data_IF_250117810784
#
_entry.id   IF_250117810784
#
_cell.length_a   1.000
_cell.length_b   1.000
_cell.length_c   1.000
_cell.angle_alpha   90.00
_cell.angle_beta   90.00
_cell.angle_gamma   90.00
#
_symmetry.space_group_name_H-M   'P 1'
#
loop_
_entity.id
_entity.type
_entity.pdbx_description
1 polymer ?
#
# COMPACT_ATOMS: atom_id res chain seq x y z
N UNK A 1 13.38 12.65 6.20
CA UNK A 1 12.24 11.53 5.39
C UNK A 1 13.24 10.01 6.06
N UNK A 2 12.09 9.46 6.39
CA UNK A 2 12.17 8.07 6.87
C UNK A 2 11.66 7.35 5.71
N UNK A 3 11.60 6.05 5.45
CA UNK A 3 10.61 5.24 5.01
C UNK A 3 11.39 4.04 5.45
N UNK A 4 10.35 2.95 4.95
CA UNK A 4 9.86 1.58 5.02
C UNK A 4 10.84 0.97 3.61
N UNK A 5 12.14 0.37 4.21
CA UNK A 5 12.30 -0.68 2.73
C UNK A 5 12.62 -2.50 3.60
N UNK A 6 11.38 -2.65 3.32
CA UNK A 6 11.06 -4.27 3.11
C UNK A 6 12.03 -4.89 2.38
N UNK A 7 12.75 -6.07 2.74
CA UNK A 7 13.71 -7.06 2.65
C UNK A 7 13.10 -8.63 2.32
N UNK A 8 12.65 -8.97 0.90
CA UNK A 8 11.95 -9.95 0.66
C UNK A 8 12.58 -10.57 -0.05
N UNK A 9 12.29 -12.59 -0.17
CA UNK A 9 12.67 -13.33 -0.95
C UNK A 9 12.13 -13.24 -2.12
N UNK A 10 13.25 -13.99 -2.93
CA UNK A 10 12.29 -13.85 -4.67
C UNK A 10 10.54 -14.86 -4.24
N UNK A 11 10.77 -15.99 -3.33
CA UNK A 11 9.59 -16.38 -3.14
C UNK A 11 8.57 -15.80 -2.50
N UNK A 12 8.94 -15.07 -1.03
CA UNK A 12 8.36 -13.58 -0.76
C UNK A 12 7.12 -12.96 -1.30
N UNK A 13 8.39 -12.06 -2.29
CA UNK A 13 8.13 -11.26 -3.79
C UNK A 13 7.05 -11.97 -4.17
N UNK A 14 6.93 -13.39 -4.77
CA UNK A 14 5.62 -13.77 -5.24
C UNK A 14 4.65 -14.26 -4.75
N UNK A 15 4.50 -14.54 -3.80
CA UNK A 15 3.65 -14.59 -2.80
C UNK A 15 2.63 -13.02 -2.69
N UNK A 16 3.54 -12.18 -2.38
CA UNK A 16 3.48 -10.54 -1.77
C UNK A 16 2.43 -10.16 -3.32
N UNK A 17 2.90 -10.39 -4.32
CA UNK A 17 2.02 -10.31 -5.31
C UNK A 17 0.89 -10.67 -5.83
N UNK A 18 1.10 -12.12 -5.66
CA UNK A 18 -0.39 -12.79 -5.87
C UNK A 18 -1.54 -12.59 -4.45
N UNK A 19 -1.48 -12.11 -3.49
CA UNK A 19 -2.24 -11.78 -1.85
C UNK A 19 -2.21 -9.93 -2.89
N UNK A 20 -1.45 -9.32 -3.82
CA UNK A 20 -1.88 -7.91 -4.19
C UNK A 20 -2.90 -8.20 -5.17
N UNK A 21 -2.80 -9.15 -5.46
CA UNK A 21 -3.69 -9.44 -6.95
C UNK A 21 -5.07 -9.37 -6.77
N UNK A 22 -4.95 -10.84 -5.70
CA UNK A 22 -6.08 -10.80 -5.30
C UNK A 22 -6.93 -9.97 -4.56
N UNK A 23 -6.37 -8.89 -3.89
CA UNK A 23 -6.86 -8.44 -2.84
C UNK A 23 -7.46 -6.62 -3.81
N UNK A 24 -6.59 -6.69 -5.11
CA UNK A 24 -7.20 -5.70 -6.33
C UNK A 24 -8.14 -6.31 -6.55
N UNK A 25 -8.25 -7.61 -7.25
CA UNK A 25 -9.55 -8.38 -8.03
C UNK A 25 -10.74 -8.66 -7.07
N UNK A 26 -10.48 -8.11 -5.71
CA UNK A 26 -11.67 -8.82 -4.41
C UNK A 26 -11.59 -8.17 -3.15
N UNK A 27 -11.86 -6.72 -3.75
CA UNK A 27 -11.34 -5.39 -2.79
C UNK A 27 -12.37 -5.76 -1.64
N UNK A 28 -13.33 -6.19 -1.89
CA UNK A 28 -14.55 -6.15 -0.51
C UNK A 28 -13.99 -7.57 0.34
N UNK A 29 -14.00 -8.68 -0.21
CA UNK A 29 -13.37 -9.67 0.35
C UNK A 29 -12.08 -9.26 1.28
N UNK A 30 -11.18 -8.50 0.37
CA UNK A 30 -9.72 -8.22 1.07
C UNK A 30 -10.23 -7.75 2.04
N UNK A 31 -10.86 -6.09 2.29
CA UNK A 31 -11.58 -5.68 3.13
C UNK A 31 -11.79 -6.56 4.55
N UNK A 32 -12.67 -7.79 4.72
CA UNK A 32 -13.22 -8.45 5.29
C UNK A 32 -11.91 -9.50 6.00
N UNK A 33 -11.14 -9.81 5.08
CA UNK A 33 -10.14 -10.42 5.68
C UNK A 33 -9.47 -9.51 6.19
N UNK A 34 -8.73 -8.20 6.09
CA UNK A 34 -8.26 -7.12 6.98
C UNK A 34 -8.45 -6.89 8.25
N UNK A 35 -10.17 -7.11 7.89
CA UNK A 35 -11.01 -6.72 9.62
C UNK A 35 -11.08 -7.43 10.28
N UNK A 36 -10.85 -9.02 9.86
CA UNK A 36 -10.61 -10.23 10.38
C UNK A 36 -9.71 -9.81 11.83
N UNK A 37 -8.38 -9.79 10.78
CA UNK A 37 -7.17 -9.61 11.89
C UNK A 37 -6.83 -8.28 12.44
N UNK A 38 -7.73 -7.50 12.20
CA UNK A 38 -7.50 -6.20 12.32
C UNK A 38 -8.34 -5.91 14.62
N UNK A 39 -9.83 -6.85 14.05
CA UNK A 39 -10.26 -7.15 14.95
C UNK A 39 -9.57 -8.09 16.32
N UNK A 40 -9.08 -8.76 15.71
CA UNK A 40 -8.58 -10.19 16.41
C UNK A 40 -7.47 -9.54 17.60
N UNK A 41 -7.77 -9.66 19.07
CA UNK A 41 -6.54 -9.78 19.73
C UNK A 41 -5.53 -9.61 19.83
N UNK A 42 -4.32 -8.48 19.82
CA UNK A 42 -2.83 -9.41 19.63
C UNK A 42 -2.04 -8.88 21.12
N UNK A 43 -0.91 -9.57 20.99
CA UNK A 43 0.05 -9.50 22.00
C UNK A 43 0.94 -9.98 21.85
N UNK A 44 2.34 -8.78 21.89
CA UNK A 44 3.31 -9.62 20.80
C UNK A 44 3.14 -9.87 19.28
N UNK A 45 2.54 -9.45 18.53
CA UNK A 45 1.89 -10.40 17.31
C UNK A 45 1.29 -11.60 17.65
N UNK A 46 1.12 -11.99 18.49
CA UNK A 46 0.11 -13.70 19.26
C UNK A 46 -1.07 -13.03 18.83
N UNK A 47 -1.86 -13.91 18.76
CA UNK A 47 -3.54 -13.89 18.68
C UNK A 47 -3.96 -15.02 18.59
N UNK A 48 -4.48 -15.46 19.68
CA UNK A 48 -5.20 -16.70 19.80
C UNK A 48 -6.70 -16.56 19.89
N UNK A 49 -7.79 -16.67 18.56
CA UNK A 49 -8.84 -16.04 18.55
C UNK A 49 -10.01 -17.27 18.00
N UNK A 50 -11.47 -16.97 17.33
CA UNK A 50 -12.01 -17.85 17.10
C UNK A 50 -12.24 -17.37 15.34
N UNK A 51 -12.38 -18.55 15.28
CA UNK A 51 -12.77 -18.47 13.59
C UNK A 51 -13.58 -17.46 12.64
N UNK A 52 -14.50 -16.92 13.63
CA UNK A 52 -15.95 -16.55 13.36
C UNK A 52 -15.77 -14.86 14.49
N UNK A 53 -15.10 -13.75 13.91
CA UNK A 53 -15.79 -12.90 14.87
C UNK A 53 -16.67 -11.98 14.42
N UNK A 54 -17.28 -11.22 15.16
CA UNK A 54 -18.05 -10.45 15.12
C UNK A 54 -18.01 -8.54 15.85
N UNK A 55 -18.02 -7.84 15.12
CA UNK A 55 -17.78 -6.60 14.99
C UNK A 55 -19.29 -5.51 14.78
N UNK A 56 -19.54 -5.07 15.30
CA UNK A 56 -20.49 -3.54 14.57
C UNK A 56 -22.04 -3.88 14.21
N UNK A 57 -22.39 -5.25 14.17
CA UNK A 57 -23.04 -6.24 13.67
C UNK A 57 -22.90 -6.62 12.17
N UNK A 58 -21.40 -6.82 12.22
CA UNK A 58 -21.02 -7.74 10.69
C UNK A 58 -19.98 -8.51 11.56
N UNK A 59 -20.14 -9.40 10.70
CA UNK A 59 -19.77 -11.12 10.57
C UNK A 59 -18.21 -11.14 9.62
N UNK A 60 -16.75 -11.55 10.58
CA UNK A 60 -15.50 -11.45 9.78
C UNK A 60 -15.10 -12.81 10.10
N UNK A 61 -14.66 -13.65 9.09
CA UNK A 61 -13.94 -15.23 8.96
C UNK A 61 -12.78 -14.73 8.55
N UNK A 62 -12.22 -16.31 9.23
CA UNK A 62 -10.78 -16.44 8.61
C UNK A 62 -10.48 -16.74 7.44
N UNK A 63 -9.61 -16.65 7.06
CA UNK A 63 -9.29 -16.45 5.84
C UNK A 63 -8.40 -17.69 5.47
N UNK A 64 -9.17 -18.58 6.11
CA UNK A 64 -8.20 -20.34 5.35
C UNK A 64 -7.69 -20.54 3.91
N UNK A 65 -8.23 -19.97 2.92
CA UNK A 65 -7.88 -20.42 1.28
C UNK A 65 -6.63 -19.76 1.34
N UNK A 66 -6.47 -18.29 1.77
CA UNK A 66 -5.24 -17.61 1.64
C UNK A 66 -4.32 -17.80 2.38
N UNK A 67 -4.14 -18.70 3.88
CA UNK A 67 -3.02 -18.84 4.56
C UNK A 67 -1.91 -18.96 4.09
N UNK A 68 -1.97 -19.98 3.34
CA UNK A 68 -0.91 -20.81 2.16
C UNK A 68 0.07 -20.03 1.43
N UNK A 69 -1.15 -18.55 1.22
CA UNK A 69 -0.15 -17.19 0.51
C UNK A 69 0.47 -16.20 1.60
N UNK A 70 -0.42 -16.37 2.93
CA UNK A 70 0.12 -15.37 3.73
C UNK A 70 1.33 -16.09 4.31
N UNK A 71 1.69 -17.40 4.71
CA UNK A 71 2.34 -18.08 5.27
C UNK A 71 3.71 -18.12 4.31
N UNK A 72 3.73 -18.46 2.45
CA UNK A 72 4.47 -18.49 1.51
C UNK A 72 4.93 -16.80 1.24
N UNK A 73 4.31 -15.55 2.28
CA UNK A 73 4.73 -14.28 1.85
C UNK A 73 5.64 -13.96 3.50
N UNK A 74 5.69 -14.66 3.76
CA UNK A 74 6.55 -14.93 5.42
C UNK A 74 5.57 -13.76 6.23
N UNK A 75 4.23 -13.84 6.34
CA UNK A 75 3.70 -12.36 6.91
C UNK A 75 3.19 -13.10 8.22
N UNK A 76 2.77 -14.57 8.32
CA UNK A 76 2.28 -15.07 9.28
C UNK A 76 2.52 -16.34 9.53
N UNK A 77 2.77 -16.95 10.84
CA UNK A 77 2.68 -18.28 11.18
C UNK A 77 1.12 -19.27 11.86
N UNK A 78 1.10 -20.33 11.69
CA UNK A 78 0.05 -20.95 12.24
C UNK A 78 0.71 -21.36 13.47
N UNK A 79 0.26 -20.99 14.68
CA UNK A 79 0.68 -22.20 15.73
C UNK A 79 -0.32 -23.50 15.67
N UNK A 80 -1.56 -22.67 16.18
CA UNK A 80 -2.69 -23.96 16.18
C UNK A 80 -3.71 -23.57 15.22
N UNK A 81 -4.32 -24.80 14.72
CA UNK A 81 -5.80 -24.79 13.93
C UNK A 81 -6.46 -25.52 14.21
N UNK A 82 -7.64 -25.08 15.20
CA UNK A 82 -9.04 -26.06 15.61
C UNK A 82 -9.92 -26.10 14.61
N UNK A 83 -11.51 -26.14 14.65
CA UNK A 83 -12.51 -26.45 13.95
C UNK A 83 -12.98 -24.83 14.25
N UNK A 84 -13.13 -24.32 15.42
CA UNK A 84 -13.82 -22.67 15.41
C UNK A 84 -12.63 -21.97 15.98
N UNK A 85 -11.40 -22.73 16.47
CA UNK A 85 -10.25 -21.60 16.77
C UNK A 85 -9.24 -21.49 16.16
N UNK A 86 -8.35 -20.40 16.13
CA UNK A 86 -6.94 -20.31 15.36
C UNK A 86 -6.07 -19.33 16.41
N UNK A 87 -5.02 -20.25 15.88
CA UNK A 87 -3.64 -19.26 17.16
C UNK A 87 -2.78 -19.07 15.92
N UNK A 88 -2.25 -17.85 15.29
CA UNK A 88 -1.49 -17.72 14.48
C UNK A 88 -0.71 -16.24 15.22
N UNK A 89 1.17 -16.13 15.00
CA UNK A 89 1.93 -15.46 15.21
C UNK A 89 2.21 -14.15 13.69
N UNK A 90 2.07 -12.96 14.09
CA UNK A 90 2.66 -11.77 12.66
C UNK A 90 4.07 -11.55 12.53
N UNK A 91 4.89 -12.38 11.96
CA UNK A 91 6.10 -12.50 11.61
C UNK A 91 7.12 -11.17 11.77
N UNK A 92 6.50 -10.19 11.61
CA UNK A 92 7.35 -8.45 11.84
C UNK A 92 5.78 -7.79 12.13
N UNK A 93 6.47 -6.44 12.37
CA UNK A 93 5.68 -5.16 12.64
C UNK A 93 4.96 -4.65 10.74
N UNK A 94 5.86 -5.35 10.09
CA UNK A 94 4.99 -5.03 8.56
C UNK A 94 3.91 -5.88 8.24
N UNK A 95 4.74 -7.09 8.82
CA UNK A 95 3.17 -8.27 8.41
C UNK A 95 2.14 -7.81 9.25
N UNK A 96 2.43 -7.31 10.39
CA UNK A 96 1.09 -7.11 11.22
C UNK A 96 0.11 -6.11 10.68
N UNK A 97 0.38 -4.81 10.39
CA UNK A 97 0.72 -3.46 9.66
C UNK A 97 -0.23 -4.35 8.29
N UNK A 98 0.27 -4.74 7.47
CA UNK A 98 0.10 -5.07 6.17
C UNK A 98 -1.28 -6.54 6.15
N UNK A 99 -1.50 -7.24 7.35
CA UNK A 99 -2.60 -8.16 7.25
C UNK A 99 -3.99 -7.06 7.71
N UNK A 100 -3.46 -6.19 8.35
CA UNK A 100 -4.35 -5.36 9.25
C UNK A 100 -5.05 -4.02 8.36
N UNK A 101 -4.86 -3.86 7.45
CA UNK A 101 -4.68 -2.18 6.75
C UNK A 101 -4.96 -3.02 5.37
N UNK A 102 -6.13 -1.94 4.92
CA UNK A 102 -6.81 -2.42 3.76
C UNK A 102 -5.68 -2.35 2.53
N UNK A 103 -4.94 -0.73 2.70
CA UNK A 103 -4.06 -0.29 1.69
C UNK A 103 -2.85 -0.61 1.28
N UNK A 104 -2.01 -1.15 2.53
CA UNK A 104 -0.63 -1.84 2.63
C UNK A 104 -0.37 -2.42 1.69
N UNK A 105 -1.18 -3.58 1.09
CA UNK A 105 -0.68 -4.57 0.07
C UNK A 105 -0.47 -3.99 -1.30
N UNK A 106 -1.54 -3.11 -1.60
CA UNK A 106 -1.16 -1.96 -3.19
C UNK A 106 0.10 -1.30 -2.63
N UNK A 107 0.56 -0.70 -1.64
CA UNK A 107 1.63 0.16 -2.18
C UNK A 107 3.01 -0.90 -2.14
N UNK A 108 2.63 -1.90 -1.27
CA UNK A 108 3.70 -2.58 -1.82
C UNK A 108 3.82 -3.60 -2.98
N UNK A 109 2.47 -3.54 -3.32
CA UNK A 109 2.67 -4.39 -4.98
C UNK A 109 3.53 -3.36 -5.57
N UNK A 110 3.21 -1.81 -6.12
CA UNK A 110 3.49 -1.26 -6.63
C UNK A 110 4.86 -0.40 -6.75
N UNK A 111 5.58 -0.82 -5.26
CA UNK A 111 6.97 -0.74 -4.47
C UNK A 111 7.71 -1.85 -5.61
N UNK A 112 7.33 -3.17 -5.40
CA UNK A 112 7.73 -4.40 -5.83
C UNK A 112 8.11 -4.27 -6.98
N UNK A 113 7.23 -4.19 -7.84
CA UNK A 113 7.23 -3.57 -9.74
C UNK A 113 8.32 -2.36 -9.96
N UNK A 114 8.26 -1.37 -9.30
CA UNK A 114 9.04 -0.62 -9.25
C UNK A 114 10.65 -1.52 -9.07
N UNK A 115 11.17 -1.83 -8.05
CA UNK A 115 12.33 -2.66 -7.82
C UNK A 115 12.55 -3.44 -8.80
N UNK A 116 11.06 -4.43 -8.95
CA UNK A 116 11.59 -5.57 -10.01
C UNK A 116 12.11 -4.68 -11.53
N UNK A 117 11.76 -3.72 -11.63
CA UNK A 117 11.99 -2.94 -13.29
C UNK A 117 13.82 -2.90 -13.54
N UNK A 118 14.13 -2.65 -11.71
CA UNK A 118 15.46 -1.91 -12.13
C UNK A 118 15.98 -1.07 -12.68
N UNK A 119 14.95 0.02 -12.92
CA UNK A 119 15.04 1.14 -13.93
C UNK A 119 15.43 2.77 -12.68
N UNK A 120 14.48 2.40 -11.66
CA UNK A 120 14.64 3.61 -10.88
C UNK A 120 15.75 3.74 -9.99
N UNK A 121 16.78 4.86 -9.77
CA UNK A 121 17.91 5.02 -9.07
C UNK A 121 17.63 4.91 -7.22
N UNK A 122 16.01 5.22 -7.16
CA UNK A 122 15.59 5.25 -5.36
C UNK A 122 14.07 4.59 -5.37
N UNK A 123 13.71 3.60 -4.74
CA UNK A 123 12.42 3.31 -4.72
C UNK A 123 12.15 3.24 -2.93
N UNK A 124 11.19 4.14 -2.52
CA UNK A 124 10.95 4.54 -1.13
C UNK A 124 8.92 3.88 -1.07
N UNK A 125 8.28 3.16 0.17
CA UNK A 125 7.51 3.01 0.53
C UNK A 125 7.33 3.69 2.07
N UNK A 126 6.05 4.17 2.04
CA UNK A 126 5.64 4.81 3.74
C UNK A 126 6.71 5.63 4.00
N UNK A 127 6.58 6.65 3.20
CA UNK A 127 7.84 7.62 3.41
C UNK A 127 6.96 9.00 4.26
N UNK A 128 7.56 8.98 5.46
CA UNK A 128 7.21 10.19 6.36
C UNK A 128 7.93 11.04 6.27
N UNK A 129 6.70 12.21 6.51
CA UNK A 129 7.48 13.72 6.28
C UNK A 129 7.54 14.29 7.53
N UNK A 130 8.64 14.76 8.16
CA UNK A 130 8.69 16.12 9.14
C UNK A 130 8.21 17.20 8.28
N UNK A 131 7.57 18.05 9.00
CA UNK A 131 7.20 19.33 8.67
C UNK A 131 8.38 20.65 9.11
N UNK A 132 9.04 20.31 10.05
CA UNK A 132 9.45 20.82 11.17
C UNK A 132 10.99 20.76 11.09
N UNK A 133 11.40 19.60 10.58
CA UNK A 133 12.70 18.88 10.68
C UNK A 133 13.27 18.36 12.04
N UNK A 134 12.28 18.39 13.53
CA UNK A 134 12.40 18.02 14.53
C UNK A 134 11.83 16.77 14.47
N UNK A 135 12.79 15.45 13.66
CA UNK A 135 12.10 14.09 14.32
C UNK A 135 12.98 13.85 15.71
N UNK A 136 12.28 12.65 16.68
CA UNK A 136 10.27 12.22 16.74
C UNK A 136 10.16 13.52 17.69
N UNK A 137 9.34 14.01 17.39
CA UNK A 137 8.57 14.97 18.60
C UNK A 137 6.96 14.23 18.19
N UNK A 138 6.22 13.65 19.68
CA UNK A 138 5.01 12.70 19.45
C UNK A 138 3.61 13.63 19.20
N UNK A 139 4.32 15.14 18.96
CA UNK A 139 3.05 15.93 18.69
C UNK A 139 2.81 16.86 17.19
N UNK A 140 3.75 16.58 16.51
CA UNK A 140 3.65 16.86 15.00
C UNK A 140 3.26 15.41 13.88
N UNK A 141 1.98 16.46 13.00
CA UNK A 141 1.39 15.95 12.23
C UNK A 141 2.44 15.35 11.24
N UNK A 142 2.44 14.01 11.43
CA UNK A 142 3.32 13.53 10.39
C UNK A 142 2.32 12.74 9.22
N UNK A 143 2.66 13.64 8.33
CA UNK A 143 2.30 12.95 6.60
C UNK A 143 3.09 12.20 6.13
N UNK A 144 2.64 10.73 4.92
CA UNK A 144 2.93 10.17 4.58
C UNK A 144 2.63 9.75 3.44
N UNK A 145 3.61 9.56 2.62
CA UNK A 145 3.92 9.34 0.93
C UNK A 145 3.68 7.52 0.58
N UNK A 146 2.74 7.30 -0.04
CA UNK A 146 2.87 5.74 0.34
C UNK A 146 3.71 5.43 -0.86
N UNK A 147 4.48 5.86 -1.85
CA UNK A 147 4.98 5.30 -2.41
C UNK A 147 5.92 6.52 -3.13
N UNK A 148 7.37 6.78 -3.23
CA UNK A 148 8.32 7.52 -3.92
C UNK A 148 9.14 6.74 -4.96
N UNK A 149 9.85 7.05 -6.55
CA UNK A 149 10.52 6.56 -7.16
C UNK A 149 11.47 7.87 -7.33
N UNK A 150 12.79 7.72 -7.93
CA UNK A 150 13.37 8.74 -8.28
C UNK A 150 14.34 8.14 -9.28
N UNK A 151 14.04 8.80 -10.61
CA UNK A 151 15.57 8.28 -11.88
C UNK A 151 15.96 10.45 -12.02
N UNK A 152 16.85 10.05 -11.87
CA UNK A 152 18.12 11.29 -12.06
C UNK A 152 17.57 12.26 -10.76
N UNK A 153 17.03 13.55 -11.75
CA UNK A 153 16.46 14.47 -11.32
C UNK A 153 14.41 14.42 -10.79
N UNK A 154 14.20 13.13 -11.41
CA UNK A 154 12.70 13.09 -11.72
C UNK A 154 12.18 12.62 -10.89
N UNK A 155 11.11 12.88 -10.02
CA UNK A 155 10.73 12.18 -8.90
C UNK A 155 9.03 11.37 -9.42
N UNK A 156 8.51 10.61 -8.66
CA UNK A 156 7.37 10.40 -8.85
C UNK A 156 6.98 9.92 -7.56
N UNK A 157 5.83 10.84 -7.22
CA UNK A 157 4.97 10.75 -6.10
C UNK A 157 3.51 9.68 -6.54
N UNK A 158 3.53 8.39 -5.79
CA UNK A 158 2.43 7.92 -5.48
C UNK A 158 0.89 7.71 -4.69
N UNK A 159 0.03 8.33 -4.64
CA UNK A 159 -0.65 7.69 -3.60
C UNK A 159 -1.84 7.01 -3.99
N UNK A 160 -1.76 5.24 -3.00
CA UNK A 160 -2.54 4.26 -3.42
C UNK A 160 -3.84 4.15 -2.64
N UNK A 161 -4.89 4.16 -3.31
CA UNK A 161 -6.40 3.77 -3.29
C UNK A 161 -6.96 2.65 -2.98
N UNK A 162 -7.26 1.67 -2.07
CA UNK A 162 -8.26 0.52 -2.25
C UNK A 162 -9.50 0.59 -2.13
N UNK A 163 -9.87 2.19 -1.56
CA UNK A 163 -11.31 2.60 -1.78
C UNK A 163 -10.99 4.26 -2.68
N UNK A 164 -12.53 4.21 -2.33
CA UNK A 164 -13.31 5.51 -3.59
C UNK A 164 -12.15 6.53 -3.74
N UNK A 165 -11.87 7.22 -4.95
CA UNK A 165 -10.89 8.50 -4.91
C UNK A 165 -11.58 9.56 -3.76
N UNK A 166 -10.55 10.04 -3.18
CA UNK A 166 -10.69 11.53 -2.13
C UNK A 166 -10.07 12.68 -2.91
N UNK A 167 -11.04 13.54 -2.79
CA UNK A 167 -10.59 15.28 -2.97
C UNK A 167 -9.21 15.31 -2.08
N UNK A 168 -8.98 14.49 -0.78
CA UNK A 168 -8.24 14.58 0.27
C UNK A 168 -6.67 14.30 -0.44
N UNK A 169 -6.77 13.31 -1.25
CA UNK A 169 -5.72 12.38 -1.80
C UNK A 169 -5.63 13.12 -2.74
N UNK A 170 -5.86 14.03 -3.45
CA UNK A 170 -5.61 14.96 -4.74
C UNK A 170 -4.53 16.21 -3.79
N UNK A 171 -5.36 16.71 -3.19
CA UNK A 171 -4.45 17.79 -2.29
C UNK A 171 -3.42 17.79 -2.17
N UNK A 172 -3.54 16.75 -0.85
CA UNK A 172 -2.38 15.86 -0.15
C UNK A 172 -0.90 15.82 -1.48
N UNK A 173 -1.37 15.23 -2.93
CA UNK A 173 -0.11 15.16 -3.85
C UNK A 173 0.07 16.57 -4.56
N UNK A 174 -0.55 17.25 -4.05
CA UNK A 174 -0.18 18.53 -4.78
C UNK A 174 0.85 19.59 -3.96
N UNK A 175 0.09 19.15 -2.34
CA UNK A 175 1.28 19.69 -1.73
C UNK A 175 2.60 19.62 -1.38
N UNK A 176 2.75 18.23 -1.81
CA UNK A 176 4.47 17.36 -1.68
C UNK A 176 4.47 17.56 -2.45
N UNK A 177 4.10 17.70 -4.13
CA UNK A 177 4.93 17.86 -5.49
C UNK A 177 5.56 19.28 -5.81
N UNK A 178 4.46 20.26 -4.87
CA UNK A 178 5.24 21.93 -4.70
C UNK A 178 6.15 22.00 -3.81
N UNK A 179 6.11 21.55 -2.42
CA UNK A 179 7.07 21.64 -1.95
C UNK A 179 8.25 21.13 -2.12
N UNK A 180 8.32 19.62 -2.31
CA UNK A 180 9.40 18.89 -2.42
C UNK A 180 9.90 18.58 -3.78
N UNK A 181 9.54 18.40 -4.72
CA UNK A 181 9.78 17.92 -6.06
C UNK A 181 10.22 19.25 -7.67
N UNK A 182 9.31 20.35 -6.93
CA UNK A 182 8.73 21.70 -8.46
C UNK A 182 8.27 20.70 -9.38
N UNK A 183 8.92 21.02 -11.04
CA UNK A 183 8.23 21.19 -12.18
C UNK A 183 8.65 19.60 -12.24
N UNK A 184 9.54 19.25 -11.63
CA UNK A 184 10.20 17.44 -12.24
C UNK A 184 9.61 16.70 -11.55
N UNK A 185 8.39 16.98 -11.10
CA UNK A 185 7.60 15.26 -10.38
C UNK A 185 6.42 15.44 -11.29
N UNK A 186 6.20 13.78 -11.19
CA UNK A 186 4.86 13.33 -11.34
C UNK A 186 4.38 13.19 -10.40
N UNK A 187 2.95 13.21 -10.53
CA UNK A 187 1.82 13.19 -9.31
C UNK A 187 0.96 12.26 -9.91
N UNK A 188 0.57 10.71 -9.23
CA UNK A 188 0.35 9.40 -9.48
C UNK A 188 -0.65 9.37 -7.98
N UNK A 189 -2.12 8.70 -8.85
CA UNK A 189 -2.97 8.37 -7.68
C UNK A 189 -2.95 6.90 -8.41
N UNK A 190 -2.84 5.54 -7.48
CA UNK A 190 -3.83 4.53 -8.26
C UNK A 190 -4.50 3.76 -7.30
N UNK A 191 -5.73 3.89 -8.05
CA UNK A 191 -7.15 3.21 -7.20
C UNK A 191 -7.96 2.40 -7.92
N UNK A 192 -7.97 1.54 -7.06
CA UNK A 192 -9.10 0.20 -7.51
C UNK A 192 -9.98 0.54 -7.12
N UNK A 193 -10.68 1.63 -6.11
CA UNK A 193 -12.13 1.92 -6.01
C UNK A 193 -12.33 2.61 -7.05
N UNK A 194 -13.92 3.53 -7.41
CA UNK A 194 -14.80 4.45 -8.06
C UNK A 194 -13.92 5.61 -7.82
N UNK A 195 -14.03 6.09 -9.11
CA UNK A 195 -13.73 7.66 -9.51
C UNK A 195 -14.83 8.58 -9.91
N UNK A 196 -14.91 9.05 -9.09
CA UNK A 196 -15.79 10.42 -9.58
C UNK A 196 -15.34 11.36 -10.56
N UNK A 197 -16.05 11.51 -11.74
CA UNK A 197 -16.25 12.27 -13.05
C UNK A 197 -15.38 13.54 -12.04
N UNK A 198 -15.94 14.53 -11.02
CA UNK A 198 -15.82 15.53 -10.52
C UNK A 198 -14.13 15.62 -10.43
N UNK A 199 -13.60 14.56 -9.75
CA UNK A 199 -12.42 13.82 -8.89
C UNK A 199 -11.34 13.76 -9.73
N UNK A 200 -11.79 13.25 -11.05
CA UNK A 200 -11.16 13.33 -12.37
C UNK A 200 -10.70 14.64 -13.38
N UNK A 201 -11.90 14.94 -13.07
CA UNK A 201 -11.36 16.95 -13.40
C UNK A 201 -10.38 17.24 -12.78
N UNK A 202 -10.45 17.28 -11.54
CA UNK A 202 -9.81 17.87 -10.57
C UNK A 202 -8.19 17.10 -10.69
N UNK A 203 -8.33 16.11 -11.62
CA UNK A 203 -6.71 15.13 -11.53
C UNK A 203 -6.27 15.85 -12.71
N UNK A 204 -7.09 16.33 -13.26
CA UNK A 204 -6.77 16.88 -14.63
C UNK A 204 -6.30 18.42 -14.58
N UNK A 205 -7.15 18.85 -13.98
CA UNK A 205 -6.86 20.25 -13.36
C UNK A 205 -5.48 20.47 -12.64
N UNK A 206 -5.03 19.72 -12.17
CA UNK A 206 -3.71 19.54 -11.30
C UNK A 206 -2.58 18.33 -11.73
N UNK A 207 -2.67 18.58 -12.96
CA UNK A 207 -2.23 17.18 -13.68
C UNK A 207 -1.56 16.27 -13.07
N UNK A 208 -2.34 15.29 -12.26
CA UNK A 208 -2.35 14.20 -11.22
C UNK A 208 -2.68 13.07 -12.56
N UNK A 209 -2.48 12.27 -12.87
CA UNK A 209 -2.23 11.11 -13.54
C UNK A 209 -3.02 9.74 -12.05
N UNK A 210 -4.29 9.42 -12.92
CA UNK A 210 -4.85 8.49 -12.44
C UNK A 210 -4.83 6.89 -12.96
N UNK A 211 -4.52 6.00 -11.97
CA UNK A 211 -4.13 5.15 -12.85
C UNK A 211 -5.20 4.15 -12.25
N UNK A 212 -6.27 3.28 -13.22
CA UNK A 212 -6.99 2.52 -12.56
C UNK A 212 -6.47 1.04 -12.50
N UNK A 213 -7.29 0.16 -11.44
CA UNK A 213 -6.99 -1.27 -11.46
C UNK A 213 -6.36 -2.02 -12.37
N UNK A 214 -7.20 -1.74 -13.53
CA UNK A 214 -7.06 -2.75 -15.25
C UNK A 214 -5.12 -1.95 -15.77
N UNK A 215 -5.15 -0.76 -15.54
CA UNK A 215 -3.87 -0.14 -15.65
C UNK A 215 -2.78 -0.34 -15.18
N UNK A 216 -2.69 -1.18 -13.32
CA UNK A 216 -1.65 -1.02 -12.72
C UNK A 216 -0.72 -1.78 -13.11
N UNK A 217 -0.62 -2.71 -13.98
CA UNK A 217 0.30 -3.70 -14.70
C UNK A 217 1.56 -2.85 -16.16
N UNK A 218 0.58 -1.80 -16.60
CA UNK A 218 1.42 -0.58 -17.41
C UNK A 218 1.98 0.48 -16.39
N UNK A 219 2.01 0.15 -15.22
CA UNK A 219 2.43 1.70 -14.45
C UNK A 219 3.90 1.90 -14.53
N UNK A 220 4.60 0.89 -14.58
CA UNK A 220 6.07 1.13 -14.90
C UNK A 220 6.45 1.43 -16.12
N UNK A 221 5.88 0.99 -17.51
CA UNK A 221 6.31 1.36 -18.61
C UNK A 221 5.46 3.21 -18.44
N UNK A 222 4.49 3.19 -17.83
CA UNK A 222 3.87 4.51 -18.13
C UNK A 222 5.16 5.76 -17.08
N UNK A 223 5.51 5.01 -16.40
CA UNK A 223 6.43 6.52 -15.61
C UNK A 223 7.49 6.31 -15.98
N UNK A 224 8.17 5.38 -16.83
CA UNK A 224 9.51 5.40 -17.71
C UNK A 224 9.17 6.13 -19.18
N UNK A 225 7.96 5.95 -19.72
CA UNK A 225 7.98 7.07 -21.03
C UNK A 225 7.86 8.46 -20.68
N UNK A 226 7.17 8.76 -19.25
CA UNK A 226 6.91 9.94 -18.66
C UNK A 226 8.33 11.19 -18.47
N UNK A 227 9.37 10.09 -17.76
CA UNK A 227 10.51 10.15 -17.31
C UNK A 227 11.39 10.59 -18.47
N UNK A 228 11.39 9.80 -19.65
CA UNK A 228 11.92 9.94 -21.03
C UNK A 228 11.85 11.55 -21.60
N UNK A 229 10.63 11.25 -21.68
CA UNK A 229 9.85 12.27 -22.12
C UNK A 229 10.28 13.86 -21.68
N UNK A 230 10.62 13.97 -20.22
CA UNK A 230 10.59 14.98 -19.83
C UNK A 230 12.24 15.12 -19.21
N UNK A 231 13.01 14.08 -19.37
CA UNK A 231 14.70 14.62 -19.33
C UNK A 231 15.19 16.02 -20.30
N UNK A 232 15.04 17.33 -19.69
CA UNK A 232 16.31 18.08 -20.04
C UNK A 232 17.30 17.83 -19.33
#
# INVERSE_FOLDING_TARGET
MKSRRPQHTVKQIEAIKKLAKYAIENPEEWYQITQFFAIAKTADFHSETAKVLESNGKTYSYPAKLIPLFRDANLLKIEEEKSDRVAYTFLSSEAHLLCRTKGHILELYIYLLALESEYFDECLIGAEIDWNGIFPEMDNVQNEIDVIFRKGHSVVFISCKMTDLSVEAINELEVYANHFAGDNCLKMIVCSGRINPVYSNRCQEYGVTVIKQDQIQNLIPMVQKYIKNHRK
#
